data_IF_544900569080
#
_entry.id   IF_544900569080
#
_cell.length_a   1.000
_cell.length_b   1.000
_cell.length_c   1.000
_cell.angle_alpha   90.00
_cell.angle_beta   90.00
_cell.angle_gamma   90.00
#
_symmetry.space_group_name_H-M   'P 1'
#
loop_
_entity.id
_entity.type
_entity.pdbx_description
1 polymer ?
#
# COMPACT_ATOMS: atom_id res chain seq x y z
N UNK A 1 5.19 -18.78 23.52
CA UNK A 1 5.89 -17.67 22.68
C UNK A 1 4.65 -16.03 22.41
N UNK A 2 5.59 -15.03 22.42
CA UNK A 2 4.00 -13.88 22.78
C UNK A 2 3.41 -13.61 21.29
N UNK A 3 2.03 -13.84 21.10
CA UNK A 3 1.58 -13.63 19.82
C UNK A 3 1.41 -12.58 19.99
N UNK A 4 1.46 -10.92 19.53
CA UNK A 4 0.46 -9.91 19.80
C UNK A 4 -0.57 -9.81 19.60
N UNK A 5 -1.58 -9.17 20.45
CA UNK A 5 -2.99 -8.96 20.01
C UNK A 5 -3.29 -8.11 18.53
N UNK A 6 -4.67 -8.51 17.95
CA UNK A 6 -4.61 -7.89 16.97
C UNK A 6 -4.44 -6.54 16.90
N UNK A 7 -4.95 -6.11 17.53
CA UNK A 7 -4.97 -4.07 17.49
C UNK A 7 -3.75 -3.81 17.99
N UNK A 8 -2.60 -4.70 18.78
CA UNK A 8 -1.37 -4.21 18.77
C UNK A 8 -0.30 -4.76 17.53
N UNK A 9 -0.89 -5.91 16.54
CA UNK A 9 -0.47 -5.72 16.02
C UNK A 9 -0.52 -4.97 14.43
N UNK A 10 -1.58 -4.36 14.57
CA UNK A 10 -2.27 -3.30 13.59
C UNK A 10 -1.38 -2.24 14.16
N UNK A 11 -1.67 -1.57 15.14
CA UNK A 11 -1.43 -0.27 15.55
C UNK A 11 0.46 -0.17 15.57
N UNK A 12 1.25 -1.56 16.10
CA UNK A 12 2.92 -1.36 16.25
C UNK A 12 3.57 -1.81 15.18
N UNK A 13 2.33 -2.63 14.11
CA UNK A 13 3.56 -2.82 12.91
C UNK A 13 2.48 -2.41 11.75
N UNK A 14 0.98 -2.54 11.61
CA UNK A 14 0.60 -2.06 10.10
C UNK A 14 0.66 -0.15 10.22
N UNK A 15 0.23 0.09 10.66
CA UNK A 15 -0.49 1.03 11.13
C UNK A 15 1.29 2.34 11.33
N UNK A 16 2.03 1.83 12.14
CA UNK A 16 3.42 2.53 12.30
C UNK A 16 4.49 2.09 11.15
N UNK A 17 3.91 0.99 10.19
CA UNK A 17 4.67 1.00 8.78
C UNK A 17 4.21 1.98 7.74
N UNK A 18 2.76 2.11 7.85
CA UNK A 18 2.09 3.43 6.66
C UNK A 18 2.62 4.71 7.36
N UNK A 19 2.41 5.29 8.85
CA UNK A 19 3.02 6.70 8.80
C UNK A 19 4.29 6.51 9.02
N UNK A 20 5.62 5.63 8.58
CA UNK A 20 6.55 6.00 8.66
C UNK A 20 6.72 6.06 6.73
N UNK A 21 5.98 5.37 5.80
CA UNK A 21 5.92 5.80 4.94
C UNK A 21 5.34 6.71 3.98
N UNK A 22 4.44 7.55 4.97
CA UNK A 22 3.85 8.66 4.32
C UNK A 22 4.81 9.73 4.75
N UNK A 23 5.34 9.51 6.16
CA UNK A 23 6.40 10.87 6.50
C UNK A 23 7.64 10.76 5.56
N UNK A 24 8.35 9.66 5.32
CA UNK A 24 8.88 9.37 4.09
C UNK A 24 8.60 9.99 2.68
N UNK A 25 8.00 9.89 2.32
CA UNK A 25 7.36 10.53 0.96
C UNK A 25 7.15 12.28 1.62
N UNK A 26 6.47 12.95 2.34
CA UNK A 26 6.35 13.98 2.67
C UNK A 26 7.85 14.33 2.77
N UNK A 27 8.78 14.00 3.19
CA UNK A 27 10.38 14.23 3.39
C UNK A 27 11.00 14.40 1.31
N UNK A 28 10.53 13.15 0.75
CA UNK A 28 10.80 13.27 -0.28
C UNK A 28 10.29 14.81 -1.35
N UNK A 29 9.34 15.24 -1.06
CA UNK A 29 8.71 16.15 -1.32
C UNK A 29 9.17 17.45 -1.58
N UNK A 30 9.68 17.66 0.41
CA UNK A 30 10.39 18.56 0.56
C UNK A 30 12.10 18.60 0.45
N UNK A 31 12.74 17.58 0.40
CA UNK A 31 13.88 17.28 -0.25
C UNK A 31 14.39 17.68 -1.56
N UNK A 32 12.98 17.47 -2.41
CA UNK A 32 13.20 17.85 -4.14
C UNK A 32 12.76 19.78 -4.33
N UNK A 33 11.72 19.99 -3.09
CA UNK A 33 11.34 21.04 -3.42
C UNK A 33 12.83 22.20 -2.71
N UNK A 34 13.53 21.96 -1.90
CA UNK A 34 14.83 22.17 -1.55
C UNK A 34 16.02 22.39 -2.76
N UNK A 35 15.79 21.86 -3.58
CA UNK A 35 17.30 21.27 -4.66
C UNK A 35 18.18 21.10 -4.01
N UNK A 36 18.12 20.50 -3.69
CA UNK A 36 19.15 19.77 -2.81
C UNK A 36 19.35 17.81 -3.45
N UNK A 37 20.22 18.12 -4.81
CA UNK A 37 19.71 16.66 -5.58
C UNK A 37 20.38 15.36 -4.66
N UNK A 38 21.41 15.55 -3.69
CA UNK A 38 21.42 14.29 -2.89
C UNK A 38 20.89 14.35 -1.64
N UNK A 39 20.36 15.22 -0.88
CA UNK A 39 19.34 15.00 0.13
C UNK A 39 17.54 14.51 -0.63
N UNK A 40 17.60 14.58 -1.95
CA UNK A 40 16.55 14.29 -2.83
C UNK A 40 16.43 12.65 -3.08
N UNK A 41 17.95 12.01 -3.35
CA UNK A 41 17.76 11.15 -4.13
C UNK A 41 17.75 10.33 -2.46
N UNK A 42 18.60 10.16 -1.55
CA UNK A 42 18.26 9.84 -0.16
C UNK A 42 17.02 9.56 0.53
N UNK A 43 15.90 10.99 0.24
CA UNK A 43 14.63 10.75 0.33
C UNK A 43 14.23 9.92 -0.57
N UNK A 44 14.24 9.71 -1.83
CA UNK A 44 13.56 8.89 -2.81
C UNK A 44 14.14 7.59 -2.69
N UNK A 45 15.32 7.00 -1.84
CA UNK A 45 15.37 5.88 -1.58
C UNK A 45 14.32 5.34 -0.05
N UNK A 46 14.72 5.93 0.35
CA UNK A 46 13.84 6.12 1.91
C UNK A 46 12.28 5.87 1.69
N UNK A 47 11.55 7.05 1.08
CA UNK A 47 10.15 6.52 0.24
C UNK A 47 9.88 5.53 -0.10
N UNK A 48 11.01 4.91 -1.48
CA UNK A 48 10.63 3.18 -1.49
C UNK A 48 11.07 2.30 -0.37
N UNK A 49 11.69 2.53 0.04
CA UNK A 49 12.08 1.14 1.22
C UNK A 49 11.00 1.23 2.06
N UNK A 50 10.39 2.10 2.69
CA UNK A 50 9.56 2.53 3.84
C UNK A 50 8.05 2.03 3.22
N UNK A 51 8.02 2.64 1.92
CA UNK A 51 6.67 2.41 1.39
C UNK A 51 6.44 0.60 1.05
N UNK A 52 7.71 -0.46 0.24
CA UNK A 52 7.71 -1.36 0.41
C UNK A 52 7.24 -2.43 1.99
N UNK A 53 8.20 -1.75 2.62
CA UNK A 53 7.48 -2.43 4.06
C UNK A 53 6.28 -2.46 4.68
N UNK A 54 5.64 -0.57 4.26
CA UNK A 54 3.96 -0.99 4.80
C UNK A 54 3.31 -1.66 3.69
N UNK A 55 3.46 -1.75 2.65
CA UNK A 55 2.56 -2.92 1.33
C UNK A 55 2.75 -4.44 2.22
N UNK A 56 3.91 -4.56 2.72
CA UNK A 56 4.67 -6.33 3.09
C UNK A 56 3.58 -6.30 4.06
N UNK A 57 3.54 -5.29 5.43
CA UNK A 57 2.59 -5.57 6.66
C UNK A 57 1.48 -5.46 6.31
N UNK A 58 0.84 -4.47 5.79
CA UNK A 58 -0.72 -3.94 5.20
C UNK A 58 -1.00 -5.39 4.29
N UNK A 59 -0.86 -6.02 3.61
CA UNK A 59 -0.83 -7.22 2.99
C UNK A 59 -0.83 -8.78 3.39
N UNK A 60 -0.11 -8.62 4.08
CA UNK A 60 0.23 -9.94 4.96
C UNK A 60 -0.85 -9.72 6.39
N UNK A 61 -1.08 -8.43 6.75
CA UNK A 61 -2.21 -8.36 7.84
C UNK A 61 -3.49 -9.20 7.63
N UNK A 62 -4.10 -9.88 6.25
CA UNK A 62 -5.07 -10.35 6.26
C UNK A 62 -4.71 -12.05 6.69
N UNK A 63 -3.08 -12.73 6.44
CA UNK A 63 -2.67 -14.06 7.44
C UNK A 63 -3.16 -14.14 8.76
N UNK A 64 -2.87 -12.75 9.44
CA UNK A 64 -2.56 -12.47 10.63
C UNK A 64 -4.22 -12.63 11.09
N UNK A 65 -4.51 -11.65 10.56
CA UNK A 65 -6.16 -11.72 11.25
C UNK A 65 -7.45 -12.74 10.96
N UNK A 66 -7.12 -13.43 9.67
CA UNK A 66 -7.12 -14.63 9.62
C UNK A 66 -7.30 -15.87 10.38
N UNK A 67 -5.80 -15.73 10.64
CA UNK A 67 -5.13 -17.65 11.51
C UNK A 67 -5.16 -16.54 13.16
N UNK A 68 -5.90 -15.97 13.83
CA UNK A 68 -6.63 -14.93 14.61
C UNK A 68 -7.82 -14.85 14.80
N UNK A 69 -8.73 -15.58 13.95
CA UNK A 69 -10.30 -15.52 13.92
C UNK A 69 -10.42 -13.76 14.13
N UNK A 70 -9.57 -13.12 13.82
CA UNK A 70 -10.05 -11.56 13.92
C UNK A 70 -11.09 -10.74 13.79
N UNK A 71 -12.35 -11.24 12.79
CA UNK A 71 -12.90 -11.03 12.08
C UNK A 71 -14.10 -12.23 12.29
N UNK A 72 -15.46 -11.32 12.68
CA UNK A 72 -16.90 -11.84 13.05
C UNK A 72 -18.17 -11.68 12.03
N UNK A 73 -18.81 -12.73 11.31
CA UNK A 73 -18.23 -14.18 10.90
C UNK A 73 -16.85 -14.37 10.76
N UNK A 74 -16.79 -15.33 11.21
CA UNK A 74 -15.03 -15.89 10.54
C UNK A 74 -14.80 -16.06 8.75
N UNK A 75 -14.45 -15.36 8.34
CA UNK A 75 -14.06 -16.06 6.67
C UNK A 75 -13.89 -17.39 6.49
N UNK A 76 -14.95 -18.38 5.39
CA UNK A 76 -14.86 -19.59 5.06
C UNK A 76 -13.16 -19.65 4.74
N UNK A 77 -12.39 -19.13 4.43
CA UNK A 77 -10.59 -18.95 3.48
C UNK A 77 -9.99 -17.74 3.88
N UNK A 78 -8.59 -17.75 3.68
CA UNK A 78 -7.52 -16.63 3.30
C UNK A 78 -8.07 -15.99 2.18
N UNK A 79 -9.02 -16.27 1.12
CA UNK A 79 -9.16 -15.88 -0.10
C UNK A 79 -10.55 -14.91 0.28
N UNK A 80 -11.45 -15.33 1.24
CA UNK A 80 -13.00 -14.96 1.80
C UNK A 80 -12.02 -13.60 2.02
N UNK A 81 -11.23 -13.71 3.40
CA UNK A 81 -10.62 -12.68 4.00
C UNK A 81 -10.01 -12.18 3.04
N UNK A 82 -9.26 -11.92 1.75
CA UNK A 82 -8.68 -11.19 0.90
C UNK A 82 -9.83 -10.65 -0.10
N UNK A 83 -11.22 -11.34 -0.03
CA UNK A 83 -12.02 -10.45 -0.81
C UNK A 83 -13.02 -9.50 -0.15
N UNK A 84 -12.66 -10.03 1.03
CA UNK A 84 -13.72 -8.78 2.31
C UNK A 84 -13.06 -7.74 2.35
N UNK A 85 -11.48 -7.33 2.55
CA UNK A 85 -10.97 -6.49 2.48
C UNK A 85 -10.57 -5.85 1.07
N UNK A 86 -11.00 -6.11 0.09
CA UNK A 86 -11.26 -5.56 -1.51
C UNK A 86 -12.75 -5.31 -1.59
N UNK A 87 -13.65 -5.69 -1.02
CA UNK A 87 -15.12 -5.06 -0.86
C UNK A 87 -15.69 -3.93 -0.05
N UNK A 88 -14.21 -4.09 0.65
CA UNK A 88 -14.15 -3.10 1.94
C UNK A 88 -13.36 -1.70 1.55
N UNK A 89 -12.41 -1.96 0.69
CA UNK A 89 -11.34 -0.84 0.02
C UNK A 89 -12.30 0.40 -0.60
N UNK A 90 -12.05 1.38 -0.04
CA UNK A 90 -12.16 2.64 -0.79
C UNK A 90 -11.55 4.02 -0.80
N UNK A 91 -11.54 4.92 -2.05
CA UNK A 91 -11.05 6.58 -1.68
C UNK A 91 -11.59 7.20 -0.99
N UNK A 92 -10.83 8.66 -0.47
CA UNK A 92 -11.90 8.95 0.73
C UNK A 92 -12.70 9.79 0.46
N UNK A 93 -13.26 9.43 -0.71
CA UNK A 93 -14.75 9.89 -1.26
C UNK A 93 -15.61 9.01 -1.65
N UNK A 94 -15.27 7.69 -0.84
CA UNK A 94 -16.02 7.01 -0.58
C UNK A 94 -16.22 5.86 -1.39
N UNK A 95 -15.02 6.11 -3.05
CA UNK A 95 -16.10 5.55 -4.62
C UNK A 95 -15.07 3.76 -4.03
N UNK A 96 -15.40 2.84 -4.35
CA UNK A 96 -14.99 1.57 -4.33
C UNK A 96 -13.44 1.30 -4.82
N UNK A 97 -12.49 0.98 -4.44
CA UNK A 97 -11.25 0.58 -5.14
C UNK A 97 -11.28 -1.16 -4.64
N UNK A 98 -11.79 -2.25 -4.92
CA UNK A 98 -11.95 -3.33 -5.28
C UNK A 98 -10.30 -4.05 -5.14
N UNK A 99 -9.84 -3.02 -6.26
CA UNK A 99 -8.26 -3.58 -7.09
C UNK A 99 -6.96 -3.56 -5.98
N UNK A 100 -7.13 -2.44 -5.34
CA UNK A 100 -5.88 -1.91 -4.00
C UNK A 100 -5.66 -2.83 -3.59
N UNK A 101 -5.89 -3.86 -2.62
CA UNK A 101 -5.45 -5.03 -1.95
C UNK A 101 -4.89 -5.76 -3.23
N UNK A 102 -5.06 -5.81 -3.97
CA UNK A 102 -4.58 -7.04 -4.94
C UNK A 102 -3.88 -6.41 -5.86
N UNK A 103 -2.97 -5.16 -6.12
CA UNK A 103 -2.23 -4.65 -6.16
C UNK A 103 -0.78 -4.56 -5.16
N UNK A 104 -1.30 -3.95 -3.91
CA UNK A 104 -0.48 -4.55 -2.78
C UNK A 104 0.32 -6.28 -3.07
N UNK A 105 -0.49 -6.86 -2.76
CA UNK A 105 -0.40 -8.38 -2.92
C UNK A 105 0.59 -8.09 -4.03
N UNK A 106 0.69 -8.05 -5.30
CA UNK A 106 1.41 -7.94 -6.23
C UNK A 106 2.86 -6.61 -5.77
N UNK A 107 2.73 -5.96 -4.91
CA UNK A 107 4.09 -5.49 -4.83
C UNK A 107 4.20 -6.19 -4.15
N UNK A 108 3.47 -6.75 -2.56
CA UNK A 108 4.55 -7.07 -1.54
C UNK A 108 5.16 -8.77 -2.13
N UNK A 109 4.66 -9.42 -3.26
CA UNK A 109 5.27 -10.59 -4.00
C UNK A 109 6.50 -10.03 -4.78
N UNK A 110 6.37 -9.08 -5.26
CA UNK A 110 7.49 -8.36 -5.94
C UNK A 110 8.54 -7.99 -5.69
N UNK A 111 8.76 -7.82 -4.24
CA UNK A 111 9.48 -7.52 -2.99
C UNK A 111 10.24 -8.71 -2.75
N UNK A 112 9.62 -9.93 -2.32
CA UNK A 112 10.07 -10.95 -1.91
C UNK A 112 10.57 -11.71 -2.96
N UNK A 113 10.10 -11.83 -4.19
CA UNK A 113 10.74 -12.75 -5.51
C UNK A 113 11.99 -12.31 -6.18
N UNK A 114 12.03 -10.99 -6.14
CA UNK A 114 12.33 -9.44 -7.18
C UNK A 114 11.83 -9.80 -8.76
N UNK A 115 10.15 -10.72 -8.25
CA UNK A 115 9.52 -11.03 -9.92
C UNK A 115 8.62 -10.83 -9.87
N UNK A 116 7.88 -10.39 -10.62
CA UNK A 116 6.21 -10.66 -10.26
C UNK A 116 5.34 -11.62 -10.96
N UNK A 117 4.88 -12.78 -10.18
CA UNK A 117 4.32 -13.97 -10.57
C UNK A 117 3.09 -13.89 -10.90
N UNK A 118 2.13 -12.98 -10.61
CA UNK A 118 0.82 -12.70 -10.82
C UNK A 118 0.16 -12.03 -12.43
N UNK A 119 -0.62 -13.26 -13.16
CA UNK A 119 -0.63 -12.72 -14.88
C UNK A 119 -1.74 -11.83 -14.64
N UNK A 120 -2.69 -11.54 -13.42
CA UNK A 120 -3.97 -11.02 -13.38
C UNK A 120 -3.59 -9.65 -12.82
N UNK A 121 -2.54 -9.22 -12.29
CA UNK A 121 -2.23 -8.19 -11.83
C UNK A 121 -1.97 -7.07 -13.18
N UNK A 122 -2.55 -5.72 -13.02
CA UNK A 122 -2.74 -5.01 -14.58
C UNK A 122 -1.17 -4.56 -14.86
N UNK A 123 -1.31 -5.53 -15.82
CA UNK A 123 0.24 -5.68 -16.12
C UNK A 123 1.58 -5.08 -15.53
N UNK A 124 2.32 -5.58 -14.34
CA UNK A 124 3.62 -4.44 -14.70
C UNK A 124 4.46 -4.63 -15.46
N UNK A 125 5.02 -3.27 -16.70
CA UNK A 125 6.09 -3.85 -17.47
C UNK A 125 6.91 -4.60 -17.39
N UNK A 126 7.22 -5.33 -18.38
CA UNK A 126 8.12 -6.42 -18.59
C UNK A 126 9.59 -5.86 -18.35
N UNK A 127 9.78 -5.24 -17.63
CA UNK A 127 10.82 -4.62 -17.30
C UNK A 127 11.28 -4.83 -15.77
N UNK A 128 10.53 -5.37 -15.09
CA UNK A 128 10.85 -6.00 -13.88
C UNK A 128 10.22 -4.78 -12.60
N UNK A 129 10.17 -3.51 -13.33
CA UNK A 129 9.86 -1.91 -12.31
C UNK A 129 8.43 -2.27 -11.72
N UNK A 130 8.05 -2.60 -10.39
CA UNK A 130 6.99 -2.34 -9.70
C UNK A 130 6.46 -1.20 -9.36
N UNK A 131 7.71 -0.20 -8.80
CA UNK A 131 7.86 0.69 -7.85
C UNK A 131 8.48 1.79 -8.25
N UNK A 132 8.06 2.90 -8.55
CA UNK A 132 9.25 4.02 -8.74
C UNK A 132 8.43 5.26 -8.09
N UNK A 133 9.61 6.10 -8.00
CA UNK A 133 9.14 7.87 -8.12
C UNK A 133 8.68 8.29 -9.32
N UNK A 134 7.34 9.28 -9.16
CA UNK A 134 6.88 9.76 -10.38
C UNK A 134 6.29 10.85 -9.79
N UNK A 135 6.56 11.54 -10.98
CA UNK A 135 6.31 13.30 -10.70
C UNK A 135 5.23 13.64 -11.37
N UNK A 136 4.11 12.17 -12.20
CA UNK A 136 3.22 12.53 -13.33
C UNK A 136 2.01 12.68 -12.51
N UNK A 137 0.72 13.13 -12.89
CA UNK A 137 -0.35 13.20 -12.11
C UNK A 137 -0.48 11.59 -12.65
N UNK A 138 -1.33 10.37 -11.82
CA UNK A 138 -1.62 9.61 -11.98
C UNK A 138 -3.14 9.36 -12.83
N UNK A 139 -3.17 8.75 -14.25
CA UNK A 139 -3.72 8.85 -14.98
C UNK A 139 -5.45 7.85 -14.69
N UNK A 140 -5.63 7.36 -13.79
CA UNK A 140 -6.46 6.61 -13.57
C UNK A 140 -7.97 7.14 -12.56
N UNK A 141 -7.88 7.95 -11.41
CA UNK A 141 -7.70 8.49 -10.75
C UNK A 141 -7.63 9.70 -10.04
N UNK A 142 -8.39 10.85 -9.23
CA UNK A 142 -8.27 11.76 -8.98
C UNK A 142 -7.38 11.50 -7.24
N UNK A 143 -6.44 10.90 -7.51
CA UNK A 143 -6.05 10.17 -6.52
C UNK A 143 -4.37 10.39 -6.51
N UNK A 144 -3.45 10.48 -4.94
CA UNK A 144 -1.87 11.11 -4.87
C UNK A 144 -1.77 12.33 -5.04
N UNK A 145 -0.58 12.72 -5.31
CA UNK A 145 -0.16 14.09 -5.51
C UNK A 145 -0.34 14.92 -6.78
N UNK A 146 -0.64 15.73 -6.93
CA UNK A 146 -0.70 16.59 -8.71
C UNK A 146 0.37 17.95 -9.03
N UNK A 147 0.83 17.80 -9.89
CA UNK A 147 1.49 19.18 -10.31
C UNK A 147 2.75 18.96 -10.40
N UNK A 148 3.68 17.69 -10.33
CA UNK A 148 4.88 17.47 -10.54
C UNK A 148 5.48 17.20 -9.30
N UNK A 149 4.80 17.19 -8.22
CA UNK A 149 5.28 16.87 -6.78
C UNK A 149 5.16 15.39 -6.76
N UNK A 150 6.48 15.07 -6.42
CA UNK A 150 7.53 13.87 -6.46
C UNK A 150 6.60 12.58 -5.91
N UNK A 151 5.99 11.52 -6.12
CA UNK A 151 5.02 10.53 -5.41
C UNK A 151 5.73 9.19 -5.41
N UNK A 152 5.70 7.73 -4.41
CA UNK A 152 5.74 6.74 -5.10
C UNK A 152 4.71 5.84 -5.76
N UNK A 153 4.47 5.48 -6.70
CA UNK A 153 3.45 4.86 -7.73
C UNK A 153 4.09 3.47 -7.75
N UNK A 154 2.78 2.73 -8.05
CA UNK A 154 2.74 1.47 -8.34
C UNK A 154 2.62 0.91 -9.56
N UNK A 155 3.47 0.72 -10.25
CA UNK A 155 3.53 0.97 -12.10
C UNK A 155 2.80 -0.53 -12.31
N UNK A 156 0.85 -0.10 -13.40
CA UNK A 156 0.60 -1.01 -13.86
C UNK A 156 0.05 -0.66 -14.98
N UNK A 157 0.10 -1.42 -15.99
CA UNK A 157 0.01 -1.14 -17.87
C UNK A 157 -1.64 -0.50 -17.56
N UNK A 158 -1.56 0.92 -18.19
CA UNK A 158 -2.10 1.43 -18.57
C UNK A 158 -2.34 2.72 -17.62
N UNK A 159 -2.02 2.31 -16.01
CA UNK A 159 -2.59 3.50 -15.21
C UNK A 159 -1.70 3.00 -14.05
N UNK A 160 -0.54 3.93 -13.67
CA UNK A 160 0.27 4.07 -12.25
C UNK A 160 -0.90 4.27 -11.40
N UNK A 161 -0.70 3.64 -10.33
CA UNK A 161 -1.31 4.00 -8.87
C UNK A 161 -0.24 4.70 -7.93
N UNK A 162 -0.77 5.89 -7.16
CA UNK A 162 0.13 6.28 -5.62
C UNK A 162 -0.32 5.20 -5.02
N UNK A 163 0.96 4.38 -4.27
CA UNK A 163 1.29 4.19 -3.05
C UNK A 163 0.49 4.16 -2.09
N UNK A 164 0.52 5.53 -2.08
CA UNK A 164 -0.09 6.46 -0.54
C UNK A 164 -1.72 6.26 -0.86
N UNK A 165 -2.15 6.51 -1.74
CA UNK A 165 -3.77 6.34 -2.12
C UNK A 165 -3.51 4.62 -1.99
N UNK A 166 -3.29 3.67 -2.22
CA UNK A 166 -3.76 2.54 -2.21
C UNK A 166 -3.67 1.97 -0.74
N UNK A 167 -2.51 1.94 0.10
CA UNK A 167 -2.05 1.87 1.51
C UNK A 167 -3.16 2.88 2.60
N UNK A 168 -3.87 4.00 2.00
CA UNK A 168 -4.91 4.78 2.66
C UNK A 168 -6.13 4.00 2.62
N UNK A 169 -6.55 3.99 1.23
CA UNK A 169 -7.71 2.98 0.67
C UNK A 169 -7.85 1.45 1.32
N UNK A 170 -7.15 0.91 1.84
CA UNK A 170 -6.70 -0.45 2.40
C UNK A 170 -6.75 -0.57 3.33
N UNK A 171 -6.33 0.51 4.46
CA UNK A 171 -6.57 1.01 5.55
C UNK A 171 -7.52 1.13 6.51
N UNK A 172 -8.71 2.08 5.43
CA UNK A 172 -9.69 2.16 5.84
C UNK A 172 -10.59 1.06 5.62
N UNK A 173 -10.51 0.29 4.63
CA UNK A 173 -11.26 -0.95 4.84
C UNK A 173 -10.68 -2.17 5.64
N UNK A 174 -9.55 -1.77 6.31
CA UNK A 174 -9.39 -2.72 7.82
C UNK A 174 -9.90 -2.17 9.04
N UNK A 175 -9.77 -0.84 9.03
CA UNK A 175 -10.45 -0.21 10.12
C UNK A 175 -11.83 -0.85 10.31
N UNK A 176 -12.85 -0.48 8.69
CA UNK A 176 -14.10 -0.97 8.69
C UNK A 176 -14.10 -2.43 9.27
N UNK A 177 -13.43 -3.86 9.18
CA UNK A 177 -13.96 -4.64 9.21
C UNK A 177 -13.55 -4.40 10.74
N UNK A 178 -12.30 -3.89 11.28
CA UNK A 178 -12.59 -4.73 12.76
C UNK A 178 -12.81 -3.40 13.62
N UNK A 179 -13.91 -2.70 13.14
CA UNK A 179 -14.42 -1.66 14.27
C UNK A 179 -13.57 -0.84 14.04
N UNK A 180 -12.16 -0.14 13.96
CA UNK A 180 -11.38 0.53 14.22
C UNK A 180 -11.63 1.89 13.90
N UNK A 181 -11.14 2.54 14.77
CA UNK A 181 -11.26 4.53 14.72
C UNK A 181 -10.42 4.81 13.14
N UNK A 182 -10.78 5.18 12.20
CA UNK A 182 -10.10 5.77 10.97
C UNK A 182 -9.05 6.84 11.63
#
# INVERSE_FOLDING_TARGET
>A
MGQLVIETHWERLVRRSNHQFIQAEDWLVNATSAGDACVAQDAAYEALRTGMSAAIFLYHFAEVAFERNAVNPHPASIAAMRALIQANSHSVTGDARPDDHRILGGLANAVKHAELKDPNIIEVPHTGVVVRISHGKPVAFDEGRANGTPQVVVVATGRDRPLGAIIENVSRGWNAILGLPV
#
